data_IF_240594882413
#
_entry.id   IF_240594882413
#
_cell.length_a   1.000
_cell.length_b   1.000
_cell.length_c   1.000
_cell.angle_alpha   90.00
_cell.angle_beta   90.00
_cell.angle_gamma   90.00
#
_symmetry.space_group_name_H-M   'P 1'
#
loop_
_entity.id
_entity.type
_entity.pdbx_description
1 polymer ?
#
# COMPACT_ATOMS: atom_id res chain seq x y z
N UNK A 1 4.29 16.60 0.81
CA UNK A 1 4.44 15.31 1.18
C UNK A 1 5.13 14.43 -0.45
N UNK A 2 5.45 13.27 0.03
CA UNK A 2 6.05 12.39 -0.61
C UNK A 2 4.98 11.47 -1.14
N UNK A 3 4.53 10.64 -2.27
CA UNK A 3 4.48 9.88 -2.58
C UNK A 3 4.75 8.72 -1.86
N UNK A 4 3.24 7.74 -0.59
CA UNK A 4 4.09 6.38 -0.42
C UNK A 4 4.72 6.17 -1.81
N UNK A 5 5.62 5.22 -1.95
CA UNK A 5 6.23 3.94 -2.76
C UNK A 5 5.49 3.17 -2.83
N UNK A 6 4.76 2.40 -2.52
CA UNK A 6 3.65 1.21 -2.74
C UNK A 6 2.39 1.57 -2.88
N UNK A 7 1.91 3.39 -3.09
CA UNK A 7 1.43 3.68 -3.59
C UNK A 7 1.41 3.94 -5.28
N UNK A 8 2.93 4.06 -5.26
CA UNK A 8 2.92 4.55 -6.87
C UNK A 8 3.15 3.34 -7.41
N UNK A 9 3.54 2.01 -6.78
CA UNK A 9 2.72 0.83 -7.93
C UNK A 9 1.59 0.31 -8.17
N UNK A 10 0.39 1.21 -7.26
CA UNK A 10 -0.62 1.29 -6.94
C UNK A 10 -1.49 1.92 -8.34
N UNK A 11 -0.54 3.31 -8.30
CA UNK A 11 -1.14 4.19 -9.31
C UNK A 11 -0.83 3.86 -11.08
N UNK A 12 0.32 3.42 -11.31
CA UNK A 12 1.24 2.73 -12.05
C UNK A 12 0.37 1.94 -12.60
N UNK A 13 -0.38 0.39 -11.78
CA UNK A 13 -1.50 -0.51 -12.45
C UNK A 13 -2.16 -0.22 -12.91
N UNK A 14 -3.05 1.11 -12.02
CA UNK A 14 -4.28 1.27 -12.63
C UNK A 14 -3.77 2.12 -14.03
N UNK A 15 -2.83 2.98 -14.00
CA UNK A 15 -2.51 3.84 -15.51
C UNK A 15 -2.63 2.37 -16.50
N UNK A 16 -1.86 1.42 -16.30
CA UNK A 16 -2.05 0.09 -17.13
C UNK A 16 -3.06 -0.31 -17.55
N UNK A 17 -3.66 -0.75 -16.64
CA UNK A 17 -5.34 -1.49 -16.90
C UNK A 17 -5.75 0.06 -17.78
N UNK A 18 -6.09 1.36 -17.18
CA UNK A 18 -5.95 2.19 -18.08
C UNK A 18 -5.98 2.11 -19.57
N UNK A 19 -4.53 2.09 -19.63
CA UNK A 19 -3.96 2.28 -21.49
C UNK A 19 -4.79 1.12 -21.70
N UNK A 20 -5.13 -0.27 -21.42
CA UNK A 20 -5.08 -1.53 -22.01
C UNK A 20 -6.83 -1.52 -22.11
N UNK A 21 -8.06 -0.98 -21.33
CA UNK A 21 -9.50 -1.07 -21.67
C UNK A 21 -9.53 0.27 -21.11
N UNK A 22 -9.34 1.53 -21.15
CA UNK A 22 -9.78 2.50 -21.10
C UNK A 22 -10.26 2.79 -19.45
N UNK A 23 -11.15 3.66 -18.96
CA UNK A 23 -11.91 3.67 -17.89
C UNK A 23 -11.14 5.06 -17.69
N UNK A 24 -11.49 5.47 -16.19
CA UNK A 24 -11.16 6.82 -15.58
C UNK A 24 -10.72 6.41 -14.03
N UNK A 25 -9.42 7.06 -13.98
CA UNK A 25 -8.85 7.24 -12.60
C UNK A 25 -8.79 8.37 -12.20
N UNK A 26 -9.30 8.26 -10.87
CA UNK A 26 -9.49 9.38 -9.49
C UNK A 26 -8.66 8.62 -8.16
N UNK A 27 -7.64 9.85 -8.39
CA UNK A 27 -6.44 9.76 -7.23
C UNK A 27 -7.00 10.13 -5.56
N UNK A 28 -7.44 9.38 -4.63
CA UNK A 28 -7.94 9.91 -3.17
C UNK A 28 -6.62 9.76 -2.41
N UNK A 29 -7.01 10.70 -1.62
CA UNK A 29 -5.85 11.23 -0.20
C UNK A 29 -6.42 11.90 0.55
N UNK A 30 -6.67 11.12 1.74
CA UNK A 30 -7.15 11.83 3.42
C UNK A 30 -5.75 11.98 3.56
N UNK A 31 -5.80 13.71 4.56
CA UNK A 31 -4.94 14.35 4.31
C UNK A 31 -4.81 15.57 4.98
N UNK A 32 -3.30 16.44 5.40
CA UNK A 32 -3.78 18.25 5.58
C UNK A 32 -3.70 18.36 4.15
N UNK A 33 -3.37 20.11 4.25
CA UNK A 33 -3.03 20.68 2.85
C UNK A 33 -2.05 20.41 1.75
N UNK A 34 -0.80 20.03 3.12
CA UNK A 34 0.30 19.71 2.08
C UNK A 34 0.12 18.09 1.38
N UNK A 35 -0.81 17.68 1.78
CA UNK A 35 -0.94 16.28 1.06
C UNK A 35 -1.42 16.62 -0.65
N UNK A 36 -1.87 17.77 -0.93
CA UNK A 36 -2.26 18.33 -2.42
C UNK A 36 -1.04 18.23 -3.05
N UNK A 37 0.34 18.16 -2.55
CA UNK A 37 1.74 18.20 -3.42
C UNK A 37 1.54 16.81 -3.83
N UNK A 38 1.35 15.72 -3.06
CA UNK A 38 1.38 14.16 -3.42
C UNK A 38 0.22 13.73 -4.51
N UNK A 39 -0.66 14.32 -4.44
CA UNK A 39 -2.07 14.79 -5.47
C UNK A 39 -1.66 15.10 -6.70
N UNK A 40 -1.40 15.99 -6.92
CA UNK A 40 -0.41 16.79 -7.97
C UNK A 40 1.03 16.14 -8.79
N UNK A 41 0.97 15.41 -7.54
CA UNK A 41 2.25 14.46 -8.28
C UNK A 41 1.72 13.23 -9.04
N UNK A 42 0.88 12.60 -8.45
CA UNK A 42 0.14 11.66 -9.05
C UNK A 42 -0.76 11.81 -10.13
N UNK A 43 -1.20 13.19 -10.37
CA UNK A 43 -2.28 13.77 -11.86
C UNK A 43 -0.92 13.71 -12.65
N UNK A 44 0.24 14.37 -12.25
CA UNK A 44 1.36 14.15 -13.53
C UNK A 44 1.78 12.73 -14.33
N UNK A 45 1.26 11.91 -13.30
CA UNK A 45 1.71 10.03 -14.23
C UNK A 45 0.47 10.11 -15.01
N UNK A 46 -0.25 10.36 -15.31
CA UNK A 46 -1.19 10.52 -15.87
C UNK A 46 -2.95 10.30 -15.24
N UNK A 47 -2.99 10.52 -14.29
CA UNK A 47 -4.39 9.87 -13.18
C UNK A 47 -5.36 11.45 -13.83
N UNK A 48 -6.34 11.10 -14.23
CA UNK A 48 -7.10 11.58 -14.63
C UNK A 48 -8.40 13.24 -13.98
N UNK A 49 -8.20 12.89 -12.32
CA UNK A 49 -8.91 13.68 -11.28
C UNK A 49 -8.10 13.04 -10.31
N UNK A 50 -8.55 13.90 -9.01
CA UNK A 50 -8.23 14.44 -7.42
C UNK A 50 -8.53 14.71 -6.72
N UNK A 51 -8.62 14.04 -5.63
CA UNK A 51 -9.58 13.99 -4.44
C UNK A 51 -8.64 14.38 -3.27
N UNK A 52 -8.72 15.63 -2.73
CA UNK A 52 -8.05 15.69 -1.21
C UNK A 52 -9.07 15.58 -0.18
N UNK A 53 -9.49 14.56 0.63
CA UNK A 53 -10.05 14.64 1.51
C UNK A 53 -9.76 15.39 3.18
N UNK A 54 -9.77 16.50 3.34
CA UNK A 54 -9.11 17.18 3.94
C UNK A 54 -9.85 17.88 4.83
N UNK A 55 -10.24 17.59 6.57
CA UNK A 55 -10.69 18.28 7.99
C UNK A 55 -9.89 18.20 9.07
N UNK A 56 -10.00 18.97 9.74
CA UNK A 56 -9.60 19.20 11.27
C UNK A 56 -9.91 17.89 12.27
N UNK A 57 -11.34 17.53 11.47
CA UNK A 57 -11.55 16.34 11.97
C UNK A 57 -11.24 14.97 12.33
N UNK A 58 -10.45 14.71 11.04
CA UNK A 58 -9.89 13.59 10.80
C UNK A 58 -8.43 13.67 11.24
N UNK A 59 -7.93 14.69 12.30
CA UNK A 59 -6.62 14.67 12.39
C UNK A 59 -6.40 13.44 13.53
N UNK A 60 -5.40 13.16 13.46
CA UNK A 60 -5.31 11.79 14.82
C UNK A 60 -5.84 10.57 15.03
N UNK A 61 -6.35 10.52 13.21
CA UNK A 61 -7.16 9.15 13.03
C UNK A 61 -5.89 8.14 12.98
N UNK A 62 -6.45 6.98 13.74
CA UNK A 62 -5.70 5.76 13.47
C UNK A 62 -6.50 4.89 11.83
N UNK A 63 -5.93 3.74 11.98
CA UNK A 63 -6.59 2.84 10.69
C UNK A 63 -8.47 2.76 10.52
N UNK A 64 -8.65 2.49 11.27
CA UNK A 64 -9.87 2.38 11.55
C UNK A 64 -10.80 3.64 11.17
N UNK A 65 -10.46 4.63 12.07
CA UNK A 65 -10.76 5.72 11.32
C UNK A 65 -10.54 6.30 10.20
N UNK A 66 -9.62 6.26 9.75
CA UNK A 66 -9.25 6.36 8.65
C UNK A 66 -9.85 5.86 6.92
N UNK A 67 -9.90 4.57 7.62
CA UNK A 67 -10.36 3.46 6.25
C UNK A 67 -11.95 3.72 6.27
N UNK A 68 -12.76 4.36 7.15
CA UNK A 68 -13.76 4.84 7.38
C UNK A 68 -14.00 5.96 6.94
N UNK A 69 -13.19 6.99 6.98
CA UNK A 69 -13.60 8.38 6.01
C UNK A 69 -13.11 7.88 4.31
N UNK A 70 -12.19 7.58 4.38
CA UNK A 70 -11.94 7.14 2.81
C UNK A 70 -13.07 6.01 2.30
N UNK A 71 -13.56 5.17 2.90
CA UNK A 71 -14.62 4.43 2.33
C UNK A 71 -16.00 5.56 2.74
N UNK A 72 -16.38 6.29 2.88
CA UNK A 72 -17.23 7.24 3.01
C UNK A 72 -17.31 8.34 1.56
N UNK A 73 -15.84 8.48 1.52
CA UNK A 73 -15.55 9.25 0.23
C UNK A 73 -15.66 8.58 -1.18
N UNK A 74 -14.86 7.50 -0.72
CA UNK A 74 -15.30 6.10 -2.21
C UNK A 74 -16.68 6.40 -1.95
N UNK A 75 -17.42 5.99 -1.43
CA UNK A 75 -18.83 5.77 -1.11
C UNK A 75 -19.27 6.79 -2.39
N UNK A 76 -19.07 7.97 -1.73
CA UNK A 76 -19.90 9.60 -2.85
C UNK A 76 -19.44 9.56 -3.72
N UNK A 77 -17.95 8.86 -4.31
CA UNK A 77 -17.58 9.17 -5.45
C UNK A 77 -18.60 7.82 -6.44
N UNK A 78 -18.99 6.50 -6.16
CA UNK A 78 -20.05 5.77 -6.27
C UNK A 78 -21.53 6.35 -6.93
N UNK A 79 -21.66 7.44 -6.08
CA UNK A 79 -23.09 7.55 -6.27
C UNK A 79 -23.06 8.50 -7.91
N UNK A 80 -21.94 9.19 -8.33
CA UNK A 80 -22.08 10.07 -9.38
C UNK A 80 -21.25 9.25 -10.46
N UNK A 81 -20.54 7.89 -10.34
CA UNK A 81 -19.93 7.11 -11.37
C UNK A 81 -19.53 5.62 -10.83
N UNK A 82 -19.93 4.62 -11.33
CA UNK A 82 -19.64 3.17 -11.02
C UNK A 82 -17.79 3.10 -10.70
N UNK A 83 -17.63 2.72 -9.61
CA UNK A 83 -16.31 2.37 -8.75
C UNK A 83 -15.90 0.78 -9.13
N UNK A 84 -15.38 0.31 -10.38
CA UNK A 84 -15.19 -1.47 -10.08
C UNK A 84 -13.86 -1.52 -9.88
N UNK A 85 -12.76 -0.55 -9.27
CA UNK A 85 -11.35 -0.91 -8.47
C UNK A 85 -10.88 -0.14 -8.25
N UNK A 86 -10.38 -0.28 -6.37
CA UNK A 86 -9.79 0.52 -5.73
C UNK A 86 -8.75 -0.31 -5.53
N UNK A 87 -7.43 0.87 -5.68
CA UNK A 87 -5.92 0.27 -5.58
C UNK A 87 -5.48 0.98 -4.37
N UNK A 88 -4.59 0.23 -3.81
CA UNK A 88 -4.08 0.87 -2.68
C UNK A 88 -2.33 0.05 -2.45
N UNK A 89 -1.79 0.66 -2.22
CA UNK A 89 -0.21 0.40 -1.67
C UNK A 89 -0.29 -1.19 -0.70
N UNK A 90 0.71 -1.68 -0.80
CA UNK A 90 0.47 -2.59 0.35
C UNK A 90 0.68 -2.22 2.07
N UNK A 91 1.03 -0.94 2.10
CA UNK A 91 1.54 -0.53 3.22
C UNK A 91 1.85 0.45 3.46
N UNK A 92 2.17 1.36 4.75
CA UNK A 92 3.06 3.25 4.25
C UNK A 92 3.61 2.75 4.88
N UNK A 93 4.84 3.45 4.64
CA UNK A 93 6.04 3.38 5.22
C UNK A 93 6.27 4.04 6.60
N UNK A 94 5.01 4.84 7.00
CA UNK A 94 4.96 5.88 8.56
C UNK A 94 4.86 4.91 9.11
N UNK A 95 3.78 4.41 9.07
CA UNK A 95 2.65 3.50 9.93
C UNK A 95 2.70 2.19 9.89
N UNK A 96 2.86 1.71 8.61
CA UNK A 96 3.73 0.57 8.36
C UNK A 96 2.48 -0.91 8.90
N UNK A 97 1.28 -0.47 8.69
CA UNK A 97 0.00 -1.13 9.41
C UNK A 97 -0.78 -2.17 8.57
N UNK A 98 -0.34 -1.98 7.38
CA UNK A 98 -1.16 -3.03 5.79
C UNK A 98 -2.53 -2.96 6.73
N UNK A 99 -3.48 -1.97 6.79
CA UNK A 99 -4.40 -2.38 7.82
C UNK A 99 -5.61 -1.50 6.54
N UNK A 100 -5.35 -0.26 6.36
CA UNK A 100 -6.53 0.78 5.74
C UNK A 100 -7.21 0.21 4.49
N UNK A 101 -6.34 -0.20 3.59
CA UNK A 101 -7.16 -1.28 2.57
C UNK A 101 -7.75 -1.90 2.83
N UNK A 102 -7.66 -3.21 3.71
CA UNK A 102 -8.63 -4.40 4.25
C UNK A 102 -9.77 -3.72 5.08
N UNK A 103 -9.63 -2.59 5.68
CA UNK A 103 -10.71 -1.78 6.17
C UNK A 103 -11.30 -0.76 5.46
N UNK A 104 -11.09 -0.34 4.31
CA UNK A 104 -11.34 0.30 3.24
C UNK A 104 -13.03 -1.06 2.24
N UNK A 105 -12.08 -2.09 1.72
CA UNK A 105 -12.60 -3.27 1.00
C UNK A 105 -13.92 -3.68 1.98
N UNK A 106 -13.90 -4.17 3.91
CA UNK A 106 -14.86 -4.56 4.87
C UNK A 106 -16.08 -3.27 4.43
N UNK A 107 -15.50 -2.21 4.71
CA UNK A 107 -16.77 -1.49 4.95
C UNK A 107 -17.81 -0.79 3.61
N UNK A 108 -16.96 -0.98 2.29
CA UNK A 108 -17.58 -1.29 1.32
C UNK A 108 -18.28 -2.20 0.84
N UNK A 109 -17.88 -3.58 1.51
CA UNK A 109 -18.24 -5.05 1.00
C UNK A 109 -17.82 -5.33 -0.76
N UNK A 110 -16.79 -4.68 -0.30
CA UNK A 110 -15.69 -5.09 -1.90
C UNK A 110 -15.28 -6.78 -1.79
N UNK A 111 -14.43 -7.39 -2.68
CA UNK A 111 -13.43 -8.43 -2.72
C UNK A 111 -12.23 -8.03 -2.56
N UNK A 112 -11.54 -8.27 -1.70
CA UNK A 112 -10.46 -8.05 -0.86
C UNK A 112 -9.28 -8.82 -1.34
N UNK A 113 -8.45 -8.38 -2.38
CA UNK A 113 -7.12 -8.73 -2.69
C UNK A 113 -6.01 -8.22 -2.39
N UNK A 114 -5.32 -8.62 -1.16
CA UNK A 114 -4.03 -8.09 -0.47
C UNK A 114 -2.80 -8.77 -1.10
N UNK A 115 -1.51 -8.38 -1.06
CA UNK A 115 -0.29 -8.90 -1.33
C UNK A 115 -0.39 -8.93 -2.97
N UNK A 116 -0.95 -8.18 -3.53
CA UNK A 116 -0.84 -8.78 -4.98
C UNK A 116 0.89 -8.15 -5.53
N UNK A 117 0.95 -9.26 -5.91
CA UNK A 117 2.37 -9.04 -7.15
C UNK A 117 2.38 -8.69 -8.37
N UNK A 118 1.46 -9.35 -9.03
CA UNK A 118 0.90 -8.79 -10.61
C UNK A 118 -0.61 -8.87 -10.43
N UNK A 119 -1.40 -8.20 -11.56
CA UNK A 119 -2.68 -8.39 -12.40
C UNK A 119 -2.04 -8.71 -13.42
N UNK A 120 -3.40 -10.02 -13.71
CA UNK A 120 -3.35 -10.87 -14.93
C UNK A 120 -4.40 -10.37 -15.82
N UNK A 121 -5.24 -10.70 -16.13
CA UNK A 121 -6.54 -10.92 -17.24
C UNK A 121 -7.47 -10.16 -16.40
N UNK A 122 -7.94 -9.18 -17.17
CA UNK A 122 -9.50 -8.25 -16.34
C UNK A 122 -10.65 -8.39 -17.74
N UNK A 123 -11.62 -9.04 -17.26
CA UNK A 123 -12.72 -9.20 -18.11
C UNK A 123 -13.73 -8.67 -17.32
N UNK A 124 -14.23 -6.99 -18.19
CA UNK A 124 -15.29 -6.12 -17.90
C UNK A 124 -16.02 -6.90 -18.14
N UNK A 125 -16.38 -7.26 -19.26
CA UNK A 125 -18.36 -7.89 -19.55
C UNK A 125 -18.20 -8.71 -18.65
N UNK A 126 -17.66 -10.06 -18.05
CA UNK A 126 -18.13 -10.64 -16.38
C UNK A 126 -17.85 -10.43 -15.55
N UNK A 127 -17.37 -9.14 -15.77
CA UNK A 127 -16.96 -8.47 -14.07
C UNK A 127 -15.95 -9.43 -13.67
N UNK A 128 -15.09 -9.89 -14.12
CA UNK A 128 -13.89 -10.54 -13.44
C UNK A 128 -12.41 -10.09 -13.99
N UNK A 129 -11.53 -10.60 -12.55
CA UNK A 129 -10.11 -10.29 -12.48
C UNK A 129 -9.21 -11.27 -11.91
N UNK A 130 -8.25 -11.48 -12.37
CA UNK A 130 -7.08 -12.87 -12.10
C UNK A 130 -6.14 -11.41 -11.51
N UNK A 131 -5.95 -12.39 -10.77
CA UNK A 131 -4.21 -12.08 -9.88
C UNK A 131 -3.49 -12.87 -9.41
N UNK A 132 -2.32 -12.70 -9.32
CA UNK A 132 -1.26 -13.58 -8.62
C UNK A 132 -0.75 -12.35 -7.20
N UNK A 133 -1.46 -13.49 -5.81
CA UNK A 133 -0.56 -12.90 -4.47
C UNK A 133 0.18 -13.80 -4.11
N UNK A 134 1.08 -13.09 -3.06
CA UNK A 134 2.26 -13.82 -3.07
C UNK A 134 1.75 -14.12 -1.44
N UNK A 135 2.20 -15.19 -1.36
CA UNK A 135 1.99 -15.70 0.51
C UNK A 135 3.59 -16.41 0.68
N UNK A 136 3.15 -17.43 2.05
CA UNK A 136 4.66 -17.63 2.26
C UNK A 136 4.61 -18.75 1.94
N UNK A 137 4.01 -19.57 1.04
CA UNK A 137 4.40 -20.95 0.44
C UNK A 137 4.75 -20.58 -0.93
N UNK A 138 5.01 -19.27 -1.76
CA UNK A 138 4.56 -18.85 -2.66
C UNK A 138 3.64 -17.78 -3.50
N UNK A 139 3.45 -18.61 -5.00
CA UNK A 139 2.23 -17.52 -5.36
C UNK A 139 0.83 -18.14 -5.70
N UNK A 140 -0.47 -17.29 -5.24
CA UNK A 140 -1.40 -18.09 -5.70
C UNK A 140 -2.09 -16.93 -6.79
N UNK A 141 -2.77 -18.01 -7.71
CA UNK A 141 -3.74 -17.32 -8.73
C UNK A 141 -4.78 -17.12 -8.52
N UNK A 142 -5.19 -16.36 -7.94
CA UNK A 142 -7.18 -15.79 -7.30
C UNK A 142 -7.45 -15.55 -9.06
N UNK A 143 -8.87 -15.85 -8.95
CA UNK A 143 -9.98 -15.34 -9.82
C UNK A 143 -11.10 -14.35 -8.77
N UNK A 144 -11.63 -13.77 -8.93
CA UNK A 144 -12.82 -13.08 -8.52
C UNK A 144 -13.29 -12.24 -8.80
N UNK A 145 -14.64 -11.51 -8.76
CA UNK A 145 -15.43 -10.47 -8.88
C UNK A 145 -15.37 -8.89 -8.79
N UNK A 146 -15.10 -8.38 -9.81
CA UNK A 146 -15.74 -7.02 -9.40
C UNK A 146 -17.00 -6.23 -8.82
N UNK A 147 -17.21 -5.31 -7.70
CA UNK A 147 -16.05 -4.60 -7.64
C UNK A 147 -15.06 -5.32 -6.32
N UNK A 148 -13.68 -4.83 -7.01
CA UNK A 148 -12.57 -5.47 -5.85
C UNK A 148 -11.68 -4.26 -5.52
N UNK A 149 -11.46 -4.47 -3.96
CA UNK A 149 -9.58 -3.69 -3.74
C UNK A 149 -8.63 -4.58 -3.80
N UNK A 150 -7.99 -4.00 -3.96
CA UNK A 150 -6.46 -4.39 -4.84
C UNK A 150 -5.36 -3.61 -3.23
N UNK A 151 -4.66 -4.23 -2.93
CA UNK A 151 -2.78 -4.07 -2.33
C UNK A 151 -1.87 -4.62 -3.17
N UNK A 152 -1.34 -3.61 -3.42
CA UNK A 152 0.14 -4.35 -4.42
C UNK A 152 1.36 -4.25 -3.56
N UNK A 153 1.83 -5.17 -3.86
CA UNK A 153 3.24 -5.21 -3.43
C UNK A 153 4.42 -4.67 -4.28
N UNK A 154 5.74 -4.11 -3.69
CA UNK A 154 7.17 -3.37 -4.34
C UNK A 154 6.97 -4.63 -5.40
N UNK A 155 7.40 -3.84 -6.41
CA UNK A 155 7.97 -4.07 -7.86
C UNK A 155 7.22 -5.03 -8.86
N UNK A 156 5.84 -4.52 -8.26
CA UNK A 156 5.04 -5.28 -9.44
C UNK A 156 4.93 -4.79 -10.72
N UNK A 157 5.06 -3.58 -11.14
CA UNK A 157 5.77 -2.71 -11.72
C UNK A 157 6.68 -1.76 -12.19
N UNK A 158 7.31 -1.22 -12.99
CA UNK A 158 7.47 0.17 -12.86
C UNK A 158 7.45 1.36 -13.52
N UNK A 159 7.33 2.44 -12.11
CA UNK A 159 6.65 3.40 -12.18
C UNK A 159 6.93 4.27 -13.66
N UNK A 160 5.66 4.92 -14.07
CA UNK A 160 6.19 5.79 -15.84
C UNK A 160 6.93 6.86 -15.66
N UNK A 161 7.20 7.63 -16.37
CA UNK A 161 7.86 9.18 -15.89
C UNK A 161 6.65 10.17 -16.09
N UNK A 162 6.55 11.11 -15.45
CA UNK A 162 5.64 11.88 -16.02
C UNK A 162 6.70 12.86 -17.22
N UNK A 163 5.56 13.25 -18.48
CA UNK A 163 6.04 13.99 -19.40
C UNK A 163 5.92 15.59 -18.98
N UNK A 164 6.55 16.46 -19.96
CA UNK A 164 6.34 17.74 -19.53
C UNK A 164 4.93 18.45 -19.68
N UNK A 165 4.24 17.68 -20.67
CA UNK A 165 2.81 18.41 -20.87
C UNK A 165 2.16 17.49 -19.96
N UNK A 166 1.99 16.53 -19.22
CA UNK A 166 1.39 16.11 -18.33
C UNK A 166 1.78 16.95 -16.75
N UNK A 167 3.06 17.28 -16.52
CA UNK A 167 3.49 18.35 -15.56
C UNK A 167 2.43 19.55 -15.62
N UNK A 168 2.49 19.75 -16.31
CA UNK A 168 1.41 20.96 -16.94
C UNK A 168 -0.18 20.92 -16.58
N UNK A 169 -0.12 20.47 -17.65
CA UNK A 169 -1.48 19.60 -17.23
C UNK A 169 -2.09 19.17 -15.37
N UNK A 170 -1.30 18.52 -14.42
CA UNK A 170 -1.65 18.14 -13.21
C UNK A 170 -1.30 19.55 -12.94
N UNK A 171 -0.36 20.43 -12.63
CA UNK A 171 -0.25 22.15 -12.00
C UNK A 171 -1.51 22.69 -12.37
N UNK A 172 -1.95 22.90 -13.47
CA UNK A 172 -3.59 23.42 -13.84
C UNK A 172 -4.98 22.76 -13.61
N UNK A 173 -5.07 21.29 -13.12
CA UNK A 173 -6.05 20.65 -12.87
C UNK A 173 -6.94 21.92 -11.65
N UNK A 174 -8.00 21.62 -12.04
CA UNK A 174 -8.98 22.14 -10.72
C UNK A 174 -8.53 20.98 -9.55
N UNK A 175 -8.06 20.96 -7.85
CA UNK A 175 -8.23 19.96 -7.23
C UNK A 175 -9.43 20.37 -6.57
N UNK A 176 -10.35 18.81 -6.27
CA UNK A 176 -11.07 18.72 -5.36
C UNK A 176 -10.93 18.77 -4.02
N UNK A 177 -11.30 19.31 -3.06
CA UNK A 177 -11.25 18.87 -2.22
C UNK A 177 -12.99 18.81 -1.56
N UNK A 178 -12.63 17.89 -0.47
CA UNK A 178 -13.62 17.69 0.06
C UNK A 178 -12.97 17.36 1.74
N UNK A 179 -14.53 17.87 2.80
CA UNK A 179 -14.62 18.15 3.90
C UNK A 179 -14.86 17.36 4.57
N UNK A 180 -15.50 16.93 5.57
CA UNK A 180 -16.32 15.63 6.15
C UNK A 180 -17.82 15.76 5.77
N UNK A 181 -18.43 16.88 4.99
CA UNK A 181 -19.88 17.23 5.19
C UNK A 181 -19.79 16.74 3.56
N UNK A 182 -18.97 16.93 2.36
CA UNK A 182 -18.98 16.89 0.98
C UNK A 182 -18.91 15.32 1.52
N UNK A 183 -18.19 14.56 2.27
CA UNK A 183 -17.64 13.24 2.31
C UNK A 183 -19.20 12.45 2.75
N UNK A 184 -20.24 13.05 3.21
CA UNK A 184 -21.37 12.28 3.52
C UNK A 184 -21.11 11.89 4.90
N UNK A 185 -20.16 12.16 5.77
CA UNK A 185 -19.21 11.69 7.09
C UNK A 185 -20.18 12.98 8.12
N UNK A 186 -21.56 12.41 8.73
CA UNK A 186 -22.13 13.25 9.80
C UNK A 186 -21.68 12.88 11.21
N UNK A 187 -21.23 11.75 11.65
CA UNK A 187 -21.17 11.10 12.74
C UNK A 187 -19.46 11.40 12.73
N UNK A 188 -19.02 12.79 13.63
CA UNK A 188 -17.52 12.50 14.35
C UNK A 188 -16.83 11.89 15.08
N UNK A 189 -17.93 10.70 15.85
CA UNK A 189 -17.09 9.90 16.12
C UNK A 189 -16.71 8.84 15.86
N UNK A 190 -16.99 8.70 14.48
CA UNK A 190 -16.15 7.59 13.78
C UNK A 190 -14.71 7.86 13.28
N UNK A 191 -14.71 9.40 12.96
CA UNK A 191 -13.47 9.78 12.22
C UNK A 191 -12.16 10.49 13.44
N UNK A 192 -10.88 11.02 12.79
CA UNK A 192 -10.29 11.11 13.54
C UNK A 192 -9.93 10.76 15.09
N UNK A 193 -9.37 11.45 16.08
CA UNK A 193 -9.00 10.71 17.36
C UNK A 193 -10.05 10.38 18.00
N UNK A 194 -11.17 10.82 17.57
CA UNK A 194 -12.68 10.50 18.55
C UNK A 194 -12.97 9.13 17.72
N UNK A 195 -12.81 8.81 16.84
CA UNK A 195 -12.91 7.62 16.53
C UNK A 195 -11.90 6.35 15.94
N UNK A 196 -10.85 6.58 16.70
CA UNK A 196 -9.68 6.07 17.18
C UNK A 196 -9.72 5.56 17.67
N UNK A 197 -9.89 3.81 18.29
CA UNK A 197 -9.71 3.17 18.96
C UNK A 197 -8.30 2.57 19.80
N UNK A 198 -7.53 2.84 18.94
CA UNK A 198 -6.06 2.98 19.46
C UNK A 198 -5.35 4.77 19.29
N UNK A 199 -4.46 4.68 20.14
CA UNK A 199 -3.96 5.97 20.57
C UNK A 199 -2.59 5.83 21.00
N UNK A 200 -1.86 6.21 20.26
CA UNK A 200 -0.09 6.33 19.79
C UNK A 200 0.41 7.06 21.80
N UNK A 201 0.83 6.01 22.50
CA UNK A 201 0.90 6.65 23.73
C UNK A 201 2.27 7.33 23.96
N UNK A 202 2.99 6.78 23.30
CA UNK A 202 4.64 7.13 23.31
C UNK A 202 5.35 6.31 22.10
N UNK A 203 6.25 7.50 21.49
CA UNK A 203 7.34 6.58 20.59
C UNK A 203 8.62 6.99 20.96
N UNK A 204 9.38 6.62 20.40
CA UNK A 204 11.00 6.18 21.32
C UNK A 204 12.09 5.54 19.59
N UNK A 205 13.21 5.80 19.67
CA UNK A 205 14.04 5.29 18.77
C UNK A 205 14.47 3.74 19.09
N UNK A 206 14.16 2.79 18.58
CA UNK A 206 14.91 1.63 19.00
C UNK A 206 16.61 1.68 19.18
N UNK A 207 17.20 1.22 20.80
CA UNK A 207 18.46 1.27 20.61
C UNK A 207 19.02 0.57 19.79
N UNK A 208 20.14 1.52 19.03
CA UNK A 208 21.35 0.87 18.19
C UNK A 208 21.94 -1.00 18.93
N UNK A 209 22.06 -1.57 18.33
CA UNK A 209 22.60 -3.08 18.74
C UNK A 209 24.01 -2.72 19.06
N UNK A 210 24.53 -2.40 20.40
CA UNK A 210 25.88 -3.02 20.85
C UNK A 210 26.95 -3.72 20.57
N UNK A 211 26.69 -4.80 19.98
CA UNK A 211 26.98 -5.88 19.49
C UNK A 211 27.54 -5.45 18.22
N UNK A 212 29.29 -5.06 18.53
CA UNK A 212 29.93 -5.05 16.93
C UNK A 212 29.99 -6.43 16.86
N UNK A 213 29.78 -6.19 15.00
CA UNK A 213 29.70 -7.22 13.92
C UNK A 213 30.77 -7.80 14.25
N UNK A 214 31.26 -9.56 14.12
CA UNK A 214 32.70 -10.26 14.78
C UNK A 214 33.12 -9.72 12.89
N UNK A 215 34.51 -9.68 12.77
CA UNK A 215 34.60 -10.62 11.49
C UNK A 215 35.47 -11.91 11.51
N UNK A 216 34.99 -12.94 10.66
CA UNK A 216 35.04 -14.32 11.10
C UNK A 216 36.64 -14.48 9.94
N UNK A 217 37.47 -14.55 10.84
CA UNK A 217 39.09 -14.68 10.19
C UNK A 217 39.01 -16.38 9.84
N UNK A 218 39.46 -16.29 8.97
CA UNK A 218 39.87 -17.90 8.19
C UNK A 218 41.14 -18.48 7.78
N UNK A 219 41.45 -19.62 8.16
CA UNK A 219 43.05 -19.80 8.05
C UNK A 219 43.71 -20.10 6.70
N UNK A 220 42.45 -19.88 5.92
CA UNK A 220 42.71 -19.83 3.85
C UNK A 220 42.07 -18.94 3.65
N UNK A 221 42.24 -18.28 2.69
CA UNK A 221 41.31 -17.81 1.63
C UNK A 221 40.02 -17.94 1.03
N UNK A 222 40.35 -19.57 0.98
CA UNK A 222 39.25 -20.37 0.26
C UNK A 222 37.97 -20.31 0.48
N UNK A 223 37.52 -20.41 -0.42
CA UNK A 223 35.88 -20.28 0.00
C UNK A 223 35.27 -21.32 0.74
N UNK A 224 35.82 -22.67 0.69
CA UNK A 224 34.97 -23.91 1.13
C UNK A 224 35.48 -23.55 3.20
N UNK A 225 36.68 -22.93 3.31
CA UNK A 225 37.74 -22.89 4.47
C UNK A 225 36.92 -21.44 5.23
N UNK A 226 36.06 -20.83 4.66
CA UNK A 226 35.44 -19.42 5.38
C UNK A 226 34.33 -20.66 5.48
N UNK A 227 33.53 -20.74 4.88
CA UNK A 227 31.81 -21.36 5.14
C UNK A 227 32.01 -22.47 6.22
N UNK A 228 33.08 -22.79 6.10
CA UNK A 228 33.52 -23.91 7.69
C UNK A 228 33.64 -23.60 8.84
N UNK A 229 34.46 -22.33 9.02
CA UNK A 229 34.71 -21.80 9.57
C UNK A 229 33.70 -20.97 10.42
N UNK A 230 32.75 -20.23 9.39
CA UNK A 230 31.65 -19.06 9.93
C UNK A 230 30.68 -20.36 10.19
N UNK A 231 30.12 -21.79 9.51
CA UNK A 231 29.00 -22.64 10.10
C UNK A 231 29.65 -22.85 11.74
N UNK A 232 30.54 -23.82 11.74
CA UNK A 232 31.50 -24.04 13.30
C UNK A 232 30.99 -22.68 14.11
N UNK A 233 31.44 -21.18 14.00
CA UNK A 233 30.65 -20.37 14.55
C UNK A 233 29.61 -20.20 15.19
N UNK A 234 28.66 -20.07 13.99
CA UNK A 234 27.23 -20.06 14.12
C UNK A 234 26.78 -21.24 14.75
N UNK A 235 27.16 -22.20 14.44
CA UNK A 235 27.01 -23.69 15.80
C UNK A 235 27.08 -23.52 16.88
N UNK A 236 28.19 -23.25 17.08
CA UNK A 236 28.24 -23.01 18.58
C UNK A 236 27.74 -21.94 19.48
N UNK A 237 27.36 -20.35 18.42
CA UNK A 237 26.63 -19.42 19.17
C UNK A 237 25.31 -20.24 19.50
N UNK A 238 24.74 -20.67 18.14
CA UNK A 238 22.98 -20.98 18.42
C UNK A 238 23.39 -22.40 17.80
N UNK A 239 23.31 -23.26 19.23
CA UNK A 239 23.35 -24.54 18.88
C UNK A 239 22.24 -25.07 18.44
N UNK A 240 20.87 -24.86 18.35
CA UNK A 240 19.61 -25.13 18.24
C UNK A 240 19.28 -24.90 16.84
N UNK A 241 19.92 -24.08 15.97
CA UNK A 241 19.89 -24.39 14.58
C UNK A 241 20.07 -25.31 14.03
N UNK A 242 21.28 -25.69 14.28
CA UNK A 242 21.60 -27.21 13.86
C UNK A 242 20.42 -27.97 14.02
N UNK A 243 20.11 -28.39 15.00
CA UNK A 243 18.42 -29.14 14.87
C UNK A 243 17.44 -28.61 14.34
N UNK A 244 17.12 -27.77 14.21
CA UNK A 244 15.94 -27.28 13.52
C UNK A 244 16.50 -27.17 11.90
N UNK A 245 17.58 -27.08 11.44
CA UNK A 245 18.17 -27.32 9.64
C UNK A 245 17.57 -28.43 9.17
N UNK A 246 18.30 -29.83 10.23
CA UNK A 246 18.40 -31.36 9.74
C UNK A 246 16.62 -31.59 9.83
N UNK A 247 15.51 -31.09 10.92
CA UNK A 247 14.48 -30.72 10.50
C UNK A 247 13.39 -30.30 9.99
N UNK A 248 13.88 -29.54 8.98
CA UNK A 248 13.29 -28.96 7.50
C UNK A 248 14.11 -29.72 6.87
N UNK A 249 14.96 -30.87 6.27
CA UNK A 249 15.59 -31.50 5.15
C UNK A 249 15.16 -33.05 5.30
N UNK A 250 14.17 -33.02 6.73
CA UNK A 250 13.70 -34.44 6.66
C UNK A 250 11.75 -34.10 6.57
#
# INVERSE_FOLDING_TARGET
>A
AIVNPYDLYALEEALRLKDRYGGRITVLCMGPPQAEAALRKALSFGADDAILLTDRAFAGADTLATSYALAAAIARIREDMPVDLVFAGKQTIDGDTAQVGPGIATRLGLQLLTYVSAVGEVDPENRRIIVQRRAEGGVQVLETALPCLITVLEGLNEMRFATMADMFRAARHPLTVWDREAAGIEDITKIGLKGSPTVVSKVFAPRPRTTRAELIEAQSGQPNDLADTLLAKLFTKHPQLGRQIVRRSS
#
